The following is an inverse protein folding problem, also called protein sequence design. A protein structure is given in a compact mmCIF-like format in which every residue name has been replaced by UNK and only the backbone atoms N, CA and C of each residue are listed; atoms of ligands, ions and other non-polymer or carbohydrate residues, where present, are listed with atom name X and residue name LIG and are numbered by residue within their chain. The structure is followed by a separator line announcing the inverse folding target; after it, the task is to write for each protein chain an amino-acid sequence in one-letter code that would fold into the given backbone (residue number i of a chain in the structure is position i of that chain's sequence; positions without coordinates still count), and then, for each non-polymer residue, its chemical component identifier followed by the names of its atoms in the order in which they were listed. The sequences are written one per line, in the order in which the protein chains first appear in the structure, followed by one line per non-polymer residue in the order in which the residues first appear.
data_IF_619467677209
#
_entry.id   IF_619467677209
#
_cell.length_a   1.000
_cell.length_b   1.000
_cell.length_c   1.000
_cell.angle_alpha   90.00
_cell.angle_beta   90.00
_cell.angle_gamma   90.00
#
_symmetry.space_group_name_H-M   'P 1'
#
loop_
_entity.id
_entity.type
_entity.pdbx_description
1 polymer ?
#
# COMPACT_ATOMS: atom_id res chain seq x y z
N UNK A 1 -3.56 -8.78 15.60
CA UNK A 1 -3.82 -7.57 15.15
C UNK A 1 -2.67 -7.22 14.18
N UNK A 2 -2.94 -6.23 13.11
CA UNK A 2 -2.54 -6.46 11.87
C UNK A 2 -1.44 -4.66 12.52
N UNK A 3 -0.09 -4.84 11.95
CA UNK A 3 0.79 -3.69 12.38
C UNK A 3 0.89 -2.61 11.65
N UNK A 4 1.13 -1.21 12.29
CA UNK A 4 0.79 -0.21 10.93
C UNK A 4 2.24 -0.10 10.46
N UNK A 5 1.93 0.48 9.25
CA UNK A 5 3.04 1.62 8.79
C UNK A 5 3.37 2.07 8.33
N UNK A 6 4.72 2.56 8.18
CA UNK A 6 5.52 3.83 8.56
C UNK A 6 4.86 5.31 8.32
N UNK A 7 3.80 4.73 7.43
CA UNK A 7 2.72 6.00 7.25
C UNK A 7 1.36 6.09 7.67
N UNK A 8 0.91 5.07 8.89
CA UNK A 8 -0.71 4.75 9.35
C UNK A 8 -0.62 5.73 10.41
N UNK A 9 0.26 6.91 10.76
CA UNK A 9 0.07 8.08 11.48
C UNK A 9 -1.01 9.26 10.54
N UNK A 10 -0.43 8.96 9.25
CA UNK A 10 -0.66 10.06 8.13
C UNK A 10 -2.41 9.32 7.50
N UNK A 11 -1.88 8.73 7.47
CA UNK A 11 -3.15 7.50 6.68
C UNK A 11 -4.30 7.29 7.41
N UNK A 12 -4.26 7.64 8.90
CA UNK A 12 -5.03 7.40 9.84
C UNK A 12 -5.96 8.49 10.08
N UNK A 13 -5.34 9.69 9.92
CA UNK A 13 -5.80 10.73 10.41
C UNK A 13 -6.42 11.25 9.32
N UNK A 14 -6.29 10.40 8.16
CA UNK A 14 -6.98 11.46 6.68
C UNK A 14 -8.22 9.94 6.40
N UNK A 15 -8.54 9.08 7.44
CA UNK A 15 -9.18 7.95 7.04
C UNK A 15 -10.58 8.06 7.78
N UNK A 16 -11.18 8.71 6.54
CA UNK A 16 -12.94 9.43 7.19
C UNK A 16 -13.61 8.16 7.21
N UNK A 17 -13.64 7.18 6.26
CA UNK A 17 -14.28 5.48 6.05
C UNK A 17 -14.10 5.01 7.42
N UNK A 18 -13.20 5.07 8.14
CA UNK A 18 -12.55 4.16 9.35
C UNK A 18 -12.46 2.30 8.61
N UNK A 19 -12.23 2.59 7.19
CA UNK A 19 -12.41 1.06 6.52
C UNK A 19 -10.91 0.97 6.07
N UNK A 20 -10.64 -0.24 6.96
CA UNK A 20 -9.13 -0.82 7.54
C UNK A 20 -9.24 -2.10 6.90
N UNK A 21 -8.44 -2.77 6.14
CA UNK A 21 -8.04 -4.11 5.72
C UNK A 21 -6.61 -4.37 6.69
N UNK A 22 -6.23 -6.09 6.83
CA UNK A 22 -5.45 -6.73 7.06
C UNK A 22 -4.24 -6.91 5.30
N UNK A 23 -3.74 -6.37 5.12
CA UNK A 23 -2.49 -6.63 3.89
C UNK A 23 -1.22 -6.84 4.15
N UNK A 24 -0.79 -7.86 4.27
CA UNK A 24 0.59 -8.83 4.41
C UNK A 24 0.79 -8.85 5.87
N UNK A 25 -0.31 -8.37 7.14
CA UNK A 25 -0.04 -8.37 8.41
C UNK A 25 0.16 -6.83 8.55
N UNK A 26 0.02 -6.17 7.75
CA UNK A 26 -0.50 -4.49 8.27
C UNK A 26 -1.82 -3.87 7.64
N UNK A 27 -1.93 -3.23 8.72
CA UNK A 27 -3.13 -2.18 8.44
C UNK A 27 -3.49 -1.28 7.50
N UNK A 28 -3.86 -1.62 6.70
CA UNK A 28 -4.17 -0.62 5.46
C UNK A 28 -5.51 -0.09 4.97
N UNK A 29 -5.45 1.18 4.61
CA UNK A 29 -6.71 2.23 4.54
C UNK A 29 -7.55 1.39 3.04
N UNK A 30 -8.95 0.86 3.00
CA UNK A 30 -9.19 0.59 2.06
C UNK A 30 -9.64 2.01 0.88
N UNK A 31 -10.42 3.01 1.47
CA UNK A 31 -10.60 3.79 0.78
C UNK A 31 -10.59 5.38 2.15
N UNK A 32 -10.60 6.39 1.63
CA UNK A 32 -10.20 7.15 2.29
C UNK A 32 -11.60 8.56 3.07
N UNK A 33 -12.27 8.16 1.65
CA UNK A 33 -13.96 8.22 1.95
C UNK A 33 -14.82 7.57 1.89
N UNK A 34 -16.22 7.92 1.69
CA UNK A 34 -17.07 7.42 1.30
C UNK A 34 -17.69 6.64 -0.09
N UNK A 35 -16.79 6.84 -1.04
CA UNK A 35 -16.46 6.49 -1.97
C UNK A 35 -15.34 6.95 -2.82
N UNK A 36 -15.13 5.82 -3.77
CA UNK A 36 -13.26 6.13 -4.32
C UNK A 36 -13.23 6.50 -5.41
N UNK A 37 -14.53 7.30 -5.71
CA UNK A 37 -14.33 7.92 -7.31
C UNK A 37 -13.41 9.27 -7.17
N UNK A 38 -13.61 10.01 -5.55
CA UNK A 38 -12.25 11.51 -5.05
C UNK A 38 -10.65 10.19 -5.81
N UNK A 39 -10.58 9.36 -5.16
CA UNK A 39 -9.08 8.92 -5.00
C UNK A 39 -9.11 8.32 -6.48
N UNK A 40 -9.95 7.65 -7.36
CA UNK A 40 -9.84 7.47 -8.59
C UNK A 40 -9.25 8.64 -9.38
N UNK A 41 -10.19 9.57 -9.33
CA UNK A 41 -10.16 10.96 -10.63
C UNK A 41 -9.32 11.32 -9.97
N UNK A 42 -8.20 11.70 -8.80
CA UNK A 42 -7.19 12.29 -8.13
C UNK A 42 -6.24 11.57 -9.08
N UNK A 43 -5.95 10.44 -8.94
CA UNK A 43 -4.81 9.28 -9.48
C UNK A 43 -5.00 9.27 -11.33
N UNK A 44 -6.24 9.58 -12.06
CA UNK A 44 -6.48 9.32 -13.31
C UNK A 44 -6.31 11.19 -13.99
N UNK A 45 -6.79 12.19 -13.05
CA UNK A 45 -6.74 13.16 -13.57
C UNK A 45 -5.68 14.28 -13.03
N UNK A 46 -4.66 13.84 -12.10
CA UNK A 46 -4.23 14.86 -10.86
C UNK A 46 -3.03 13.43 -10.93
N UNK A 47 -2.67 13.89 -8.85
CA UNK A 47 -1.91 12.89 -8.75
C UNK A 47 -2.46 12.26 -7.30
N UNK A 48 -1.95 10.95 -7.54
CA UNK A 48 -2.40 10.09 -5.91
C UNK A 48 -1.29 9.18 -5.31
N UNK A 49 -1.12 9.14 -3.72
CA UNK A 49 -0.17 8.63 -3.06
C UNK A 49 -0.34 7.07 -3.01
N UNK A 50 -0.20 6.22 -2.77
CA UNK A 50 -0.46 5.10 -2.17
C UNK A 50 0.31 4.24 -1.29
N UNK A 51 -0.01 4.04 -0.36
CA UNK A 51 0.98 3.24 0.84
C UNK A 51 1.28 1.66 0.17
N UNK A 52 2.17 1.30 -0.25
CA UNK A 52 2.28 -0.20 -1.14
C UNK A 52 3.73 -0.67 0.48
N UNK A 53 3.71 0.13 1.43
CA UNK A 53 4.57 -0.74 2.35
C UNK A 53 4.44 -1.95 2.74
N UNK A 54 3.33 -2.35 2.69
CA UNK A 54 2.65 -3.68 3.15
C UNK A 54 3.22 -5.13 1.89
N UNK A 55 4.01 -4.31 0.58
CA UNK A 55 4.59 -5.07 -0.36
C UNK A 55 6.03 -5.70 -0.17
N UNK A 56 6.63 -7.49 0.07
CA UNK A 56 7.22 -7.55 0.30
C UNK A 56 8.95 -6.86 -1.04
N UNK A 57 10.21 -6.52 -0.29
CA UNK A 57 10.86 -6.01 -1.45
C UNK A 57 11.76 -7.06 -1.13
N UNK A 58 12.70 -7.40 -2.14
CA UNK A 58 13.65 -8.57 -2.13
C UNK A 58 14.70 -7.97 -2.84
N UNK A 59 16.01 -8.09 -2.59
CA UNK A 59 16.83 -7.49 -3.18
C UNK A 59 18.01 -8.78 -3.63
N UNK A 60 18.02 -9.35 -4.54
CA UNK A 60 18.52 -10.76 -4.96
C UNK A 60 20.11 -10.32 -5.92
N UNK A 61 20.80 -10.78 -5.18
CA UNK A 61 22.74 -11.02 -5.38
C UNK A 61 23.07 -12.26 -5.88
N UNK A 62 23.94 -11.96 -6.32
CA UNK A 62 24.83 -13.42 -6.98
C UNK A 62 25.23 -13.46 -8.44
N UNK A 63 26.05 -14.33 -9.00
CA UNK A 63 26.14 -15.17 -10.49
C UNK A 63 24.99 -14.97 -11.19
N UNK A 64 24.34 -15.98 -10.17
CA UNK A 64 23.13 -17.28 -10.74
C UNK A 64 21.98 -16.44 -10.28
N UNK A 65 21.67 -15.52 -10.11
CA UNK A 65 20.42 -14.17 -9.55
C UNK A 65 19.75 -14.42 -10.70
N UNK A 66 19.76 -14.31 -11.83
CA UNK A 66 18.96 -14.48 -13.08
C UNK A 66 18.15 -15.69 -13.01
N UNK A 67 19.58 -16.55 -13.40
CA UNK A 67 18.65 -18.32 -13.43
C UNK A 67 17.80 -18.66 -12.15
N UNK A 68 18.51 -18.27 -10.94
CA UNK A 68 16.96 -18.50 -9.53
C UNK A 68 15.92 -18.03 -10.08
N UNK A 69 15.71 -16.26 -10.78
CA UNK A 69 14.21 -15.82 -10.94
C UNK A 69 13.64 -16.61 -11.75
N UNK A 70 14.62 -16.79 -13.12
CA UNK A 70 13.55 -17.32 -14.73
C UNK A 70 13.61 -18.91 -14.41
N UNK A 71 13.06 -19.49 -12.93
CA UNK A 71 12.77 -20.83 -12.69
C UNK A 71 11.05 -20.65 -12.75
#
# INVERSE_FOLDING_TARGET
MPLPTPFHARTAASCRSAQWRNWSGYMSVISYGHTHDYEYFAIRNSAGLIDVTPLFKYEINGPDAANLIDR
#
